data_IF_574434687739
#
_entry.id   IF_574434687739
#
_cell.length_a   1.000
_cell.length_b   1.000
_cell.length_c   1.000
_cell.angle_alpha   90.00
_cell.angle_beta   90.00
_cell.angle_gamma   90.00
#
_symmetry.space_group_name_H-M   'P 1'
#
loop_
_entity.id
_entity.type
_entity.pdbx_description
1 polymer ?
#
# COMPACT_ATOMS: atom_id res chain seq x y z
N UNK A 1 -13.72 -33.81 20.53
CA UNK A 1 -13.20 -32.73 21.12
C UNK A 1 -13.18 -31.83 20.02
N UNK A 2 -14.16 -31.04 19.41
CA UNK A 2 -14.51 -30.25 18.67
C UNK A 2 -13.91 -28.80 18.61
N UNK A 3 -13.46 -28.51 20.14
CA UNK A 3 -13.38 -27.13 20.09
C UNK A 3 -11.71 -26.50 19.69
N UNK A 4 -10.74 -27.76 19.87
CA UNK A 4 -9.38 -27.73 18.83
C UNK A 4 -9.31 -27.21 17.33
N UNK A 5 -10.10 -27.49 16.87
CA UNK A 5 -10.22 -27.93 15.56
C UNK A 5 -10.81 -26.71 14.60
N UNK A 6 -11.95 -26.16 15.61
CA UNK A 6 -11.93 -24.37 15.34
C UNK A 6 -11.03 -24.07 15.25
N UNK A 7 -10.35 -23.95 16.73
CA UNK A 7 -9.09 -22.79 16.75
C UNK A 7 -8.18 -22.94 16.38
N UNK A 8 -7.94 -23.75 15.59
CA UNK A 8 -6.72 -24.51 14.39
C UNK A 8 -7.25 -22.98 13.14
N UNK A 9 -8.38 -23.44 12.77
CA UNK A 9 -9.14 -22.93 11.56
C UNK A 9 -9.12 -21.46 11.30
N UNK A 10 -9.19 -21.22 12.74
CA UNK A 10 -9.43 -19.60 13.03
C UNK A 10 -7.80 -18.85 12.90
N UNK A 11 -7.33 -19.66 13.18
CA UNK A 11 -6.01 -19.13 13.46
C UNK A 11 -5.34 -19.08 12.01
N UNK A 12 -5.22 -19.68 11.20
CA UNK A 12 -5.15 -19.98 9.61
C UNK A 12 -5.41 -19.08 9.29
N UNK A 13 -6.78 -18.59 9.06
CA UNK A 13 -7.94 -17.48 8.81
C UNK A 13 -6.96 -16.13 9.24
N UNK A 14 -7.21 -15.92 9.90
CA UNK A 14 -6.10 -14.55 10.82
C UNK A 14 -4.55 -14.33 10.31
N UNK A 15 -4.17 -15.41 9.76
CA UNK A 15 -2.68 -15.57 9.47
C UNK A 15 -2.47 -15.03 7.54
N UNK A 16 -3.52 -15.98 6.65
CA UNK A 16 -3.91 -15.29 5.82
C UNK A 16 -4.57 -13.93 5.10
N UNK A 17 -5.57 -13.48 6.53
CA UNK A 17 -5.65 -11.75 6.49
C UNK A 17 -4.54 -10.81 6.43
N UNK A 18 -3.82 -11.42 7.52
CA UNK A 18 -2.61 -10.70 7.63
C UNK A 18 -1.62 -10.45 6.45
N UNK A 19 -1.24 -11.95 5.98
CA UNK A 19 -0.30 -12.04 4.79
C UNK A 19 -0.99 -11.03 3.29
N UNK A 20 -2.20 -11.26 3.29
CA UNK A 20 -2.73 -10.38 2.54
C UNK A 20 -2.87 -9.06 2.62
N UNK A 21 -2.84 -8.36 3.74
CA UNK A 21 -2.28 -7.15 4.48
C UNK A 21 -1.71 -6.46 3.61
N UNK A 22 -0.53 -7.84 4.12
CA UNK A 22 0.86 -6.78 4.08
C UNK A 22 1.59 -7.12 2.86
N UNK A 23 0.42 -7.95 2.16
CA UNK A 23 1.17 -8.24 0.60
C UNK A 23 0.37 -7.40 -0.36
N UNK A 24 -0.98 -6.74 -0.57
CA UNK A 24 -1.65 -6.28 -1.46
C UNK A 24 -1.92 -4.91 -0.84
N UNK A 25 -2.28 -4.65 0.63
CA UNK A 25 -2.59 -3.31 1.10
C UNK A 25 -1.58 -2.46 0.95
N UNK A 26 0.02 -2.98 2.10
CA UNK A 26 1.15 -1.78 2.01
C UNK A 26 1.80 -1.71 0.60
N UNK A 27 1.76 -2.54 -0.26
CA UNK A 27 2.37 -1.86 -1.74
C UNK A 27 1.45 -1.33 -2.30
N UNK A 28 0.07 -1.56 -2.45
CA UNK A 28 -0.44 -0.37 -3.29
C UNK A 28 -0.74 0.76 -2.70
N UNK A 29 -0.67 0.71 -1.12
CA UNK A 29 -0.77 2.15 -0.51
C UNK A 29 0.70 2.93 -1.03
N UNK A 30 1.72 2.21 -0.77
CA UNK A 30 2.91 2.58 -1.42
C UNK A 30 2.94 3.38 -3.15
N UNK A 31 2.09 2.44 -3.96
CA UNK A 31 2.14 3.35 -5.33
C UNK A 31 1.17 4.32 -4.93
N UNK A 32 0.32 4.30 -4.24
CA UNK A 32 -1.10 5.53 -4.10
C UNK A 32 -0.20 6.86 -3.93
N UNK A 33 0.66 6.72 -2.57
CA UNK A 33 1.21 7.29 -2.02
C UNK A 33 2.34 8.11 -2.73
N UNK A 34 3.49 6.99 -3.43
CA UNK A 34 4.23 7.55 -4.15
C UNK A 34 3.73 8.40 -5.61
N UNK A 35 2.79 7.67 -6.67
CA UNK A 35 2.90 8.22 -7.03
C UNK A 35 1.61 9.22 -7.31
N UNK A 36 0.81 9.13 -6.01
CA UNK A 36 0.51 10.33 -6.03
C UNK A 36 0.97 11.35 -5.81
N UNK A 37 2.16 11.68 -4.86
CA UNK A 37 2.96 12.56 -4.90
C UNK A 37 3.80 13.09 -5.84
N UNK A 38 3.86 12.10 -6.59
CA UNK A 38 4.74 12.51 -8.12
C UNK A 38 4.12 13.46 -8.93
N UNK A 39 2.52 12.31 -8.85
CA UNK A 39 1.37 13.17 -10.01
C UNK A 39 1.62 14.28 -9.51
N UNK A 40 1.31 14.80 -8.25
CA UNK A 40 0.91 16.50 -7.29
C UNK A 40 2.41 17.11 -7.69
N UNK A 41 3.36 16.55 -7.64
CA UNK A 41 4.54 17.64 -8.21
C UNK A 41 4.50 17.77 -9.78
N UNK A 42 4.29 16.75 -10.51
CA UNK A 42 4.04 17.38 -11.71
C UNK A 42 2.98 17.88 -12.63
N UNK A 43 1.81 17.48 -11.77
CA UNK A 43 0.91 18.62 -12.20
C UNK A 43 1.16 19.94 -11.49
N UNK A 44 2.13 20.35 -10.55
CA UNK A 44 2.26 21.73 -10.11
C UNK A 44 3.35 22.00 -11.41
N UNK A 45 4.12 21.54 -11.64
CA UNK A 45 4.98 21.76 -12.87
C UNK A 45 4.05 22.36 -13.72
N UNK A 46 3.04 21.92 -14.27
CA UNK A 46 1.93 22.92 -15.23
C UNK A 46 1.63 23.73 -15.16
N UNK A 47 1.36 23.73 -13.68
CA UNK A 47 1.00 25.27 -13.41
C UNK A 47 1.62 26.37 -13.20
N UNK A 48 3.01 26.29 -12.58
CA UNK A 48 4.23 26.79 -12.26
C UNK A 48 5.33 27.16 -12.90
N UNK A 49 5.34 25.85 -14.25
CA UNK A 49 7.11 25.87 -15.05
C UNK A 49 7.60 24.65 -14.72
N UNK A 50 8.44 24.24 -15.36
CA UNK A 50 9.28 23.39 -14.63
C UNK A 50 10.53 23.85 -13.66
N UNK A 51 10.74 23.08 -13.15
CA UNK A 51 12.01 22.90 -11.79
C UNK A 51 13.18 23.69 -12.77
N UNK A 52 13.60 24.42 -12.27
CA UNK A 52 14.73 25.56 -13.37
C UNK A 52 16.30 23.90 -13.32
N UNK A 53 17.05 24.52 -14.59
CA UNK A 53 18.31 23.99 -14.76
C UNK A 53 19.04 24.01 -12.94
N UNK A 54 19.95 22.80 -12.97
CA UNK A 54 20.59 22.84 -11.87
C UNK A 54 21.77 23.93 -12.13
N UNK A 55 22.60 24.76 -11.36
CA UNK A 55 23.87 25.28 -11.26
C UNK A 55 25.34 24.92 -11.88
#
# INVERSE_FOLDING_TARGET
MPLAEEQKTQRRKETLLFLFLVVCLFPLLSVAIVGGYGFIIWFFQLLYGPPGPPN
#
